data_IF_195031868332
#
_entry.id   IF_195031868332
#
_cell.length_a   1.000
_cell.length_b   1.000
_cell.length_c   1.000
_cell.angle_alpha   90.00
_cell.angle_beta   90.00
_cell.angle_gamma   90.00
#
_symmetry.space_group_name_H-M   'P 1'
#
loop_
_entity.id
_entity.type
_entity.pdbx_description
1 polymer ?
#
# COMPACT_ATOMS: atom_id res chain seq x y z
N UNK A 1 9.63 18.29 -1.59
CA UNK A 1 8.85 17.99 -1.23
C UNK A 1 9.00 17.89 0.38
N UNK A 2 9.82 16.99 1.24
CA UNK A 2 10.12 16.52 2.11
C UNK A 2 10.55 17.95 3.05
N UNK A 3 11.19 18.70 2.55
CA UNK A 3 12.26 19.95 2.48
C UNK A 3 10.64 21.21 2.93
N UNK A 4 9.46 21.34 2.24
CA UNK A 4 8.30 21.87 2.57
C UNK A 4 7.78 21.70 3.90
N UNK A 5 8.08 20.57 4.28
CA UNK A 5 7.23 20.09 6.06
C UNK A 5 8.50 20.74 6.81
N UNK A 6 9.85 20.75 6.66
CA UNK A 6 10.62 20.93 7.63
C UNK A 6 11.25 22.23 7.97
N UNK A 7 11.11 23.06 6.46
CA UNK A 7 12.16 24.30 6.35
C UNK A 7 11.22 24.98 5.90
N UNK A 8 11.61 26.88 6.53
CA UNK A 8 10.68 27.82 6.11
C UNK A 8 10.79 28.47 4.66
N UNK A 9 11.89 28.27 3.89
CA UNK A 9 12.06 28.57 3.30
C UNK A 9 12.58 27.64 2.23
N UNK A 10 12.03 26.93 0.86
CA UNK A 10 12.83 25.86 -0.16
C UNK A 10 12.96 26.65 -1.46
N UNK A 11 14.81 26.23 -1.49
CA UNK A 11 15.33 26.17 -2.78
C UNK A 11 15.70 25.01 -3.32
N UNK A 12 15.23 24.27 -4.62
CA UNK A 12 15.77 23.39 -5.09
C UNK A 12 16.07 23.33 -6.37
N UNK A 13 17.05 23.20 -6.82
CA UNK A 13 17.50 22.48 -8.33
C UNK A 13 17.78 21.27 -8.80
N UNK A 14 17.13 21.22 -8.89
CA UNK A 14 17.13 19.36 -10.04
C UNK A 14 16.87 19.30 -11.43
N UNK A 15 17.06 18.49 -12.04
CA UNK A 15 17.10 17.90 -13.74
C UNK A 15 15.79 18.26 -13.78
N UNK A 16 14.78 18.29 -13.40
CA UNK A 16 13.68 18.41 -14.63
C UNK A 16 12.54 19.65 -13.70
N UNK A 17 12.71 20.29 -12.59
CA UNK A 17 12.22 20.98 -12.16
C UNK A 17 13.23 22.43 -11.27
N UNK A 18 12.95 23.71 -10.84
CA UNK A 18 13.82 24.45 -10.31
C UNK A 18 12.82 25.21 -9.14
N UNK A 19 13.06 24.91 -8.14
CA UNK A 19 11.93 25.95 -7.05
C UNK A 19 12.71 27.01 -6.60
N UNK A 20 12.07 28.27 -6.13
CA UNK A 20 13.16 29.34 -5.68
C UNK A 20 12.17 30.42 -4.62
N UNK A 21 12.95 30.07 -3.40
CA UNK A 21 12.10 30.95 -2.31
C UNK A 21 10.73 30.43 -2.12
N UNK A 22 10.28 28.58 -2.30
CA UNK A 22 8.60 28.61 -1.71
C UNK A 22 8.53 28.59 -0.29
N UNK A 23 7.62 29.28 0.05
CA UNK A 23 7.64 29.56 1.77
C UNK A 23 6.37 28.01 1.75
N UNK A 24 7.11 27.44 2.85
CA UNK A 24 6.19 26.13 2.98
C UNK A 24 5.76 26.76 4.72
N UNK A 25 4.26 27.41 4.12
CA UNK A 25 3.51 28.23 5.55
C UNK A 25 2.29 27.16 6.18
N UNK A 26 2.19 25.56 6.05
CA UNK A 26 1.63 24.51 6.49
C UNK A 26 2.53 23.85 7.25
N UNK A 27 2.57 24.02 8.62
CA UNK A 27 3.91 22.96 9.57
C UNK A 27 2.80 21.48 9.94
N UNK A 28 2.97 20.48 9.81
CA UNK A 28 2.39 19.39 9.57
C UNK A 28 2.26 18.73 11.46
N UNK A 29 1.29 18.52 12.08
CA UNK A 29 1.34 18.18 13.29
C UNK A 29 2.19 17.11 13.46
N UNK A 30 2.02 16.33 12.63
CA UNK A 30 3.15 14.75 12.54
C UNK A 30 4.85 15.49 12.19
N UNK A 31 5.69 15.04 12.99
CA UNK A 31 6.80 15.05 12.56
C UNK A 31 7.53 14.03 12.34
N UNK A 32 8.57 14.18 11.01
CA UNK A 32 9.34 15.52 10.96
C UNK A 32 8.26 15.95 9.70
N UNK A 33 7.50 15.08 9.19
CA UNK A 33 6.73 15.04 7.66
C UNK A 33 5.45 14.10 8.13
N UNK A 34 4.47 14.76 7.08
CA UNK A 34 3.22 13.48 7.11
C UNK A 34 4.15 12.44 6.81
N UNK A 35 3.03 11.51 7.46
CA UNK A 35 3.44 9.75 6.32
C UNK A 35 3.17 10.01 5.30
N UNK A 36 4.15 9.58 4.79
CA UNK A 36 4.20 9.39 3.48
C UNK A 36 3.89 7.82 2.54
N UNK A 37 2.76 7.41 1.78
CA UNK A 37 2.52 6.24 1.52
C UNK A 37 3.07 6.30 -0.35
N UNK A 38 3.76 5.41 -0.71
CA UNK A 38 3.95 5.15 -1.75
C UNK A 38 3.32 3.53 -2.68
N UNK A 39 2.54 3.98 -3.17
CA UNK A 39 2.19 2.54 -4.22
C UNK A 39 3.47 1.99 -5.24
N UNK A 40 3.77 0.77 -5.07
CA UNK A 40 4.04 0.23 -6.60
C UNK A 40 4.38 -1.04 -6.80
N UNK A 41 4.59 -1.95 -7.86
CA UNK A 41 4.59 -3.39 -8.11
C UNK A 41 5.94 -3.70 -8.67
N UNK A 42 6.45 -2.74 -9.59
CA UNK A 42 8.09 -3.17 -9.87
C UNK A 42 9.15 -2.63 -8.90
N UNK A 43 10.20 -3.08 -9.01
CA UNK A 43 11.76 -3.21 -7.99
C UNK A 43 11.93 -1.76 -8.21
N UNK A 44 11.85 -0.82 -9.00
CA UNK A 44 12.58 0.61 -8.89
C UNK A 44 11.64 1.35 -8.27
N UNK A 45 10.27 0.99 -8.37
CA UNK A 45 9.18 2.24 -7.57
C UNK A 45 9.12 1.43 -6.16
N UNK A 46 9.52 0.20 -5.88
CA UNK A 46 9.56 -0.47 -4.22
C UNK A 46 11.01 -0.14 -3.55
N UNK A 47 12.10 -0.57 -4.32
CA UNK A 47 13.55 0.22 -3.92
C UNK A 47 13.34 1.57 -3.42
N UNK A 48 13.07 2.73 -4.43
CA UNK A 48 12.16 4.37 -3.87
C UNK A 48 11.68 4.18 -2.98
N UNK A 49 10.42 3.71 -3.01
CA UNK A 49 9.51 3.62 -1.37
C UNK A 49 10.60 2.77 0.23
N UNK A 50 11.04 1.98 -0.24
CA UNK A 50 11.76 1.94 0.83
C UNK A 50 12.67 2.77 1.37
N UNK A 51 13.37 3.61 0.56
CA UNK A 51 14.13 4.65 0.79
C UNK A 51 13.59 5.85 1.44
N UNK A 52 12.74 6.01 0.93
CA UNK A 52 11.63 7.39 1.26
C UNK A 52 10.74 7.08 1.40
N UNK A 53 9.57 6.50 1.51
CA UNK A 53 8.25 6.07 2.36
C UNK A 53 8.48 6.22 3.53
N UNK A 54 7.19 6.32 4.53
CA UNK A 54 6.73 5.44 5.71
C UNK A 54 5.97 3.80 5.57
N UNK A 55 5.35 4.34 4.48
CA UNK A 55 4.33 2.96 4.12
C UNK A 55 4.10 2.71 2.74
N UNK A 56 4.45 1.46 2.44
CA UNK A 56 4.35 0.95 1.19
C UNK A 56 3.39 0.15 0.98
N UNK A 57 2.81 0.56 -0.58
CA UNK A 57 1.42 0.21 -0.84
C UNK A 57 2.24 -1.56 -2.10
N UNK A 58 2.02 -2.60 -1.50
CA UNK A 58 3.09 -3.65 -2.19
C UNK A 58 1.16 -3.47 -3.31
N UNK A 59 1.25 -3.71 -4.46
CA UNK A 59 0.36 -4.09 -5.60
C UNK A 59 1.23 -5.26 -6.58
N UNK A 60 0.01 -5.88 -7.38
CA UNK A 60 0.59 -6.00 -8.73
C UNK A 60 0.62 -5.67 -9.35
N UNK A 61 1.80 -5.87 -10.32
CA UNK A 61 1.33 -5.25 -12.17
C UNK A 61 0.25 -5.44 -13.05
N UNK A 62 -0.48 -4.73 -13.03
CA UNK A 62 -1.76 -4.72 -14.13
C UNK A 62 -1.34 -4.14 -15.42
N UNK A 63 -2.09 -4.60 -16.35
CA UNK A 63 -2.10 -4.70 -17.77
C UNK A 63 -3.66 -4.43 -18.24
N UNK A 64 -3.63 -4.13 -19.58
CA UNK A 64 -5.23 -4.02 -20.03
C UNK A 64 -5.63 -5.39 -19.80
N UNK A 65 -4.93 -6.44 -19.83
CA UNK A 65 -5.26 -7.82 -19.98
C UNK A 65 -5.65 -8.94 -18.96
N UNK A 66 -5.28 -7.78 -17.61
CA UNK A 66 -5.50 -8.25 -15.86
C UNK A 66 -4.05 -8.41 -15.29
N UNK A 67 -3.46 -9.07 -14.50
CA UNK A 67 -2.81 -9.02 -13.83
C UNK A 67 -1.66 -9.48 -14.78
N UNK A 68 -0.38 -9.05 -14.70
CA UNK A 68 0.43 -9.32 -15.36
C UNK A 68 1.50 -10.84 -15.27
N UNK A 69 1.41 -11.83 -15.87
CA UNK A 69 2.41 -12.97 -16.03
C UNK A 69 3.66 -13.20 -15.52
N UNK A 70 4.40 -12.20 -15.43
CA UNK A 70 5.64 -11.98 -15.15
C UNK A 70 5.99 -11.29 -14.60
N UNK A 71 4.45 -10.86 -13.21
CA UNK A 71 4.61 -10.23 -11.81
C UNK A 71 5.29 -10.79 -11.01
N UNK A 72 6.65 -9.93 -10.44
CA UNK A 72 7.53 -10.73 -9.46
C UNK A 72 6.50 -11.05 -8.14
N UNK A 73 6.97 -12.76 -7.59
CA UNK A 73 6.33 -13.53 -6.18
C UNK A 73 6.07 -11.91 -4.99
N UNK A 74 5.46 -12.06 -3.97
CA UNK A 74 5.53 -11.08 -2.86
C UNK A 74 7.03 -11.39 -2.49
N UNK A 75 7.33 -12.64 -1.80
CA UNK A 75 8.60 -12.81 -1.45
C UNK A 75 9.83 -11.80 -2.14
N UNK A 76 9.93 -12.16 -3.16
CA UNK A 76 10.63 -11.43 -4.24
C UNK A 76 10.51 -9.46 -4.23
N UNK A 77 9.21 -9.18 -3.91
CA UNK A 77 8.94 -7.44 -3.43
C UNK A 77 9.57 -7.45 -2.20
N UNK A 78 9.43 -8.23 -1.29
CA UNK A 78 9.95 -8.02 -0.02
C UNK A 78 11.49 -8.19 0.30
N UNK A 79 11.64 -8.85 -0.72
CA UNK A 79 13.61 -9.26 -0.71
C UNK A 79 13.60 -7.64 -1.20
N UNK A 80 13.64 -7.18 -1.79
CA UNK A 80 14.05 -5.61 -2.69
C UNK A 80 13.79 -4.38 -1.70
N UNK A 81 12.32 -4.91 -0.92
CA UNK A 81 12.26 -3.68 -0.22
C UNK A 81 13.73 -3.78 1.27
N UNK A 82 13.65 -5.11 1.46
CA UNK A 82 14.67 -4.83 2.71
C UNK A 82 16.12 -4.95 2.46
N UNK A 83 16.24 -5.28 0.79
CA UNK A 83 17.67 -4.99 0.37
C UNK A 83 18.09 -3.64 0.78
N UNK A 84 17.17 -2.68 0.44
CA UNK A 84 17.02 -1.39 -0.12
C UNK A 84 16.35 -0.29 1.19
N UNK A 85 15.62 -1.01 1.82
CA UNK A 85 15.52 -0.24 3.05
C UNK A 85 16.66 -0.36 4.32
N UNK A 86 17.39 -1.53 4.15
CA UNK A 86 18.27 -1.60 5.05
C UNK A 86 18.06 -1.71 6.76
N UNK A 87 18.43 -0.69 7.61
CA UNK A 87 18.27 -0.82 9.04
C UNK A 87 16.63 -0.12 9.32
N UNK A 88 16.27 0.82 8.48
CA UNK A 88 14.71 1.30 8.28
C UNK A 88 13.94 0.78 7.91
N UNK A 89 14.07 -0.47 7.51
CA UNK A 89 12.79 -1.67 7.23
C UNK A 89 12.21 -1.59 8.35
N UNK A 90 12.46 -1.67 9.69
CA UNK A 90 11.43 -1.95 10.90
C UNK A 90 11.07 -0.63 11.25
N UNK A 91 11.15 0.26 10.22
CA UNK A 91 10.36 2.02 10.72
C UNK A 91 9.24 1.62 9.22
N UNK A 92 9.22 0.89 8.72
CA UNK A 92 8.44 0.79 7.66
C UNK A 92 7.07 -0.01 7.80
N UNK A 93 5.70 0.33 7.16
CA UNK A 93 4.38 0.33 7.40
C UNK A 93 4.48 -0.77 6.25
N UNK A 94 3.69 -2.03 6.25
CA UNK A 94 3.49 -2.37 4.76
C UNK A 94 2.31 -2.48 4.32
N UNK A 95 1.66 -1.88 3.25
CA UNK A 95 0.23 -1.88 3.08
C UNK A 95 0.00 -2.73 1.87
N UNK A 96 -1.25 -3.55 1.55
CA UNK A 96 -1.67 -4.43 0.89
C UNK A 96 -2.82 -3.88 0.08
N UNK A 97 -3.12 -3.79 -0.78
CA UNK A 97 -4.06 -3.13 -1.79
C UNK A 97 -4.77 -4.59 -2.02
N UNK A 98 -6.55 -5.02 -1.43
CA UNK A 98 -7.22 -6.36 -1.71
C UNK A 98 -8.16 -6.28 -2.72
N UNK A 99 -7.66 -6.73 -4.02
CA UNK A 99 -8.76 -6.36 -4.97
C UNK A 99 -9.42 -7.75 -5.49
N UNK A 100 -8.89 -8.71 -5.16
CA UNK A 100 -9.46 -10.10 -5.73
C UNK A 100 -10.49 -10.78 -4.65
N UNK A 101 -10.06 -10.31 -3.27
CA UNK A 101 -11.18 -11.39 -2.35
C UNK A 101 -12.32 -10.91 -2.52
N UNK A 102 -13.20 -11.98 -2.53
CA UNK A 102 -14.73 -11.19 -2.16
C UNK A 102 -15.20 -12.59 -1.14
N UNK A 103 -15.79 -11.30 -0.09
CA UNK A 103 -16.53 -12.46 1.28
C UNK A 103 -17.59 -12.73 0.87
N UNK A 104 -17.89 -13.92 0.57
CA UNK A 104 -19.12 -14.95 0.22
C UNK A 104 -20.43 -15.24 1.29
N UNK A 105 -19.71 -15.05 2.67
CA UNK A 105 -21.01 -15.15 3.88
C UNK A 105 -21.14 -13.65 4.55
N UNK A 106 -20.77 -12.29 4.21
CA UNK A 106 -21.30 -11.30 4.99
C UNK A 106 -22.26 -10.67 4.69
N UNK A 107 -23.53 -11.86 3.95
CA UNK A 107 -24.46 -11.14 3.99
C UNK A 107 -25.22 -9.88 3.38
N UNK A 108 -23.93 -9.30 2.63
CA UNK A 108 -24.45 -8.37 2.07
C UNK A 108 -23.99 -8.37 0.23
N UNK A 109 -24.80 -8.02 -0.24
CA UNK A 109 -24.61 -8.01 -1.76
C UNK A 109 -22.85 -7.36 -2.23
N UNK A 110 -22.60 -8.57 -3.45
CA UNK A 110 -21.66 -8.15 -3.72
C UNK A 110 -21.72 -6.98 -4.91
N UNK A 111 -21.02 -6.00 -4.52
CA UNK A 111 -20.42 -4.81 -5.56
C UNK A 111 -19.40 -4.94 -6.53
N UNK A 112 -19.82 -5.15 -7.96
CA UNK A 112 -19.04 -5.44 -8.70
C UNK A 112 -18.22 -4.10 -9.18
N UNK A 113 -17.04 -4.04 -9.21
CA UNK A 113 -16.33 -3.21 -9.18
C UNK A 113 -16.22 -2.94 -11.12
N UNK A 114 -17.09 -1.54 -11.10
CA UNK A 114 -17.12 -0.54 -12.58
C UNK A 114 -15.61 -0.49 -13.05
N UNK A 115 -15.29 -0.78 -14.27
CA UNK A 115 -14.04 -0.66 -14.99
C UNK A 115 -13.14 -1.04 -14.39
N UNK A 116 -11.91 -0.84 -15.17
CA UNK A 116 -10.31 -1.40 -14.94
C UNK A 116 -10.12 -2.78 -15.59
N UNK A 117 -8.78 -3.42 -15.48
CA UNK A 117 -8.97 -4.75 -16.04
C UNK A 117 -9.46 -5.72 -15.25
N UNK A 118 -9.74 -6.89 -15.57
CA UNK A 118 -10.12 -8.35 -15.05
C UNK A 118 -9.05 -8.68 -14.44
N UNK A 119 -9.35 -8.46 -12.93
CA UNK A 119 -8.98 -9.29 -11.90
C UNK A 119 -9.46 -10.41 -11.52
N UNK A 120 -8.98 -11.62 -11.60
CA UNK A 120 -9.69 -12.80 -11.18
C UNK A 120 -10.21 -12.53 -9.60
N UNK A 121 -11.63 -13.08 -9.56
CA UNK A 121 -12.03 -12.91 -7.89
C UNK A 121 -11.66 -14.59 -6.88
N UNK A 122 -11.43 -13.59 -5.81
CA UNK A 122 -10.98 -15.31 -5.10
C UNK A 122 -12.42 -15.32 -3.83
N UNK A 123 -13.09 -16.47 -4.06
CA UNK A 123 -14.12 -16.44 -2.88
C UNK A 123 -13.28 -17.16 -2.09
N UNK A 124 -13.89 -16.46 -0.64
CA UNK A 124 -13.46 -16.93 0.27
C UNK A 124 -14.87 -16.45 1.48
N UNK A 125 -14.95 -16.85 2.79
CA UNK A 125 -15.68 -17.35 3.98
C UNK A 125 -14.63 -16.05 4.39
N UNK A 126 -15.61 -15.18 5.62
CA UNK A 126 -14.80 -14.62 6.83
C UNK A 126 -14.19 -15.42 7.50
N UNK A 127 -14.33 -16.19 7.22
CA UNK A 127 -13.09 -16.98 8.60
C UNK A 127 -11.79 -17.32 8.17
N UNK A 128 -11.79 -18.00 6.38
CA UNK A 128 -11.10 -17.88 5.42
C UNK A 128 -10.39 -16.57 4.87
N UNK A 129 -10.85 -15.46 5.02
CA UNK A 129 -10.11 -14.09 4.41
C UNK A 129 -9.57 -13.74 5.83
N UNK A 130 -10.19 -13.90 7.20
CA UNK A 130 -9.42 -13.74 8.48
C UNK A 130 -8.15 -14.41 8.25
N UNK A 131 -7.81 -15.63 8.34
CA UNK A 131 -7.02 -16.37 8.58
C UNK A 131 -5.73 -16.41 7.75
N UNK A 132 -6.44 -16.22 6.43
CA UNK A 132 -5.51 -15.89 4.72
C UNK A 132 -4.47 -14.62 5.61
N UNK A 133 -5.23 -13.06 5.96
CA UNK A 133 -4.81 -11.92 6.25
C UNK A 133 -3.98 -12.23 7.54
N UNK A 134 -4.10 -12.94 8.65
CA UNK A 134 -3.37 -12.70 9.19
C UNK A 134 -1.95 -13.84 9.17
N UNK A 135 -2.03 -14.85 8.39
CA UNK A 135 -0.90 -15.32 7.76
C UNK A 135 -0.14 -14.66 6.81
N UNK A 136 -0.57 -13.87 6.04
CA UNK A 136 -0.02 -12.29 5.19
C UNK A 136 0.77 -11.48 6.17
N UNK A 137 0.25 -11.11 7.36
CA UNK A 137 0.54 -10.61 8.26
C UNK A 137 2.31 -11.25 9.29
N UNK A 138 1.88 -12.14 9.49
CA UNK A 138 2.90 -13.15 9.99
C UNK A 138 4.42 -13.45 9.11
N UNK A 139 3.91 -13.82 8.12
CA UNK A 139 5.05 -14.25 6.43
C UNK A 139 5.79 -12.97 6.52
N UNK A 140 4.73 -11.65 6.05
CA UNK A 140 5.05 -10.44 5.24
C UNK A 140 5.21 -9.23 5.85
N UNK A 141 4.68 -9.12 7.16
CA UNK A 141 4.83 -7.99 8.15
C UNK A 141 3.24 -7.34 7.87
N UNK A 142 2.57 -7.46 6.70
CA UNK A 142 1.19 -6.54 6.34
C UNK A 142 0.54 -5.84 7.29
N UNK A 143 0.23 -4.61 8.01
CA UNK A 143 -0.31 -4.31 8.59
C UNK A 143 -1.43 -3.25 8.45
N UNK A 144 -1.34 -2.30 7.10
CA UNK A 144 -1.91 -1.88 6.68
C UNK A 144 -3.35 -2.35 5.35
N UNK A 145 -4.18 -2.99 5.38
CA UNK A 145 -5.38 -3.19 4.35
C UNK A 145 -5.97 -2.28 3.56
N UNK A 146 -5.82 -2.06 2.64
CA UNK A 146 -6.88 -0.71 0.95
C UNK A 146 -7.57 -1.76 0.97
N UNK A 147 -8.74 -1.81 1.16
CA UNK A 147 -10.33 -2.13 0.12
C UNK A 147 -10.86 -1.44 -0.49
N UNK A 148 -11.45 -1.87 -1.22
CA UNK A 148 -12.46 -0.78 -2.45
C UNK A 148 -13.67 -0.37 -1.19
N UNK A 149 -14.20 0.87 -1.42
CA UNK A 149 -15.37 1.19 -0.93
C UNK A 149 -16.64 0.17 -1.22
N UNK A 150 -16.74 0.13 -2.40
CA UNK A 150 -18.16 -1.14 -2.52
C UNK A 150 -17.92 -2.35 -1.74
N UNK A 151 -16.91 -2.81 -1.42
CA UNK A 151 -16.78 -3.89 -0.62
C UNK A 151 -16.34 -3.44 1.10
N UNK A 152 -16.81 -2.39 1.31
CA UNK A 152 -16.40 -1.87 3.07
C UNK A 152 -17.43 -2.70 3.73
N UNK A 153 -18.61 -3.14 3.09
CA UNK A 153 -20.07 -3.87 3.94
C UNK A 153 -19.61 -5.44 4.36
N UNK A 154 -19.13 -5.88 2.92
CA UNK A 154 -18.34 -6.87 2.92
C UNK A 154 -17.47 -7.19 4.04
N UNK A 155 -16.72 -6.74 4.25
CA UNK A 155 -14.93 -6.39 4.95
C UNK A 155 -15.34 -6.31 6.32
N UNK A 156 -16.30 -5.30 6.65
CA UNK A 156 -16.63 -4.86 8.21
C UNK A 156 -16.55 -6.10 9.04
N UNK A 157 -17.71 -7.55 8.86
CA UNK A 157 -17.13 -8.74 9.74
C UNK A 157 -15.95 -9.50 9.68
N UNK A 158 -14.80 -9.12 8.36
CA UNK A 158 -13.14 -9.43 8.99
C UNK A 158 -12.54 -8.66 9.56
N UNK A 159 -12.88 -7.11 9.41
CA UNK A 159 -12.01 -6.35 10.63
C UNK A 159 -12.26 -6.18 11.69
N UNK A 160 -13.74 -6.37 11.89
CA UNK A 160 -13.73 -6.53 13.16
C UNK A 160 -13.30 -8.10 14.10
N UNK A 161 -13.15 -9.02 13.12
CA UNK A 161 -11.96 -9.95 13.72
C UNK A 161 -10.61 -10.02 13.96
N UNK A 162 -10.27 -8.63 13.20
CA UNK A 162 -8.74 -8.47 12.96
C UNK A 162 -8.66 -7.41 14.14
N UNK A 163 -9.89 -6.57 14.90
CA UNK A 163 -9.53 -5.59 15.27
C UNK A 163 -8.76 -6.17 16.81
N UNK A 164 -7.88 -5.36 17.30
CA UNK A 164 -6.79 -6.03 18.67
C UNK A 164 -6.06 -7.24 18.67
N UNK A 165 -6.04 -7.55 17.17
CA UNK A 165 -4.83 -8.78 16.41
C UNK A 165 -3.97 -7.87 15.96
#
# INVERSE_FOLDING_TARGET
>A
MKQLFTEETVNFSGKYYTITELKGNIRPVQQPHLPLLVAGAGERMLKLAAREANIIAIGSKITAQGVDPTDPTMEQKIAWIKEAAGERFADLELSQTIYDMMITDSGTDLSTQAGGPPIPKRPMSTEQAVAHLLEQRDRYGFSYLQVYEGQMENFAPVVARLAGK
#
